data_IF_602767119611
#
_entry.id   IF_602767119611
#
_cell.length_a   1.000
_cell.length_b   1.000
_cell.length_c   1.000
_cell.angle_alpha   90.00
_cell.angle_beta   90.00
_cell.angle_gamma   90.00
#
_symmetry.space_group_name_H-M   'P 1'
#
loop_
_entity.id
_entity.type
_entity.pdbx_description
1 polymer ?
#
# COMPACT_ATOMS: atom_id res chain seq x y z
N UNK A 1 -19.75 5.18 -2.42
CA UNK A 1 -18.98 3.54 -1.73
C UNK A 1 -17.80 4.42 -1.71
N UNK A 2 -17.95 5.17 -0.47
CA UNK A 2 -16.15 5.55 -0.21
C UNK A 2 -15.24 4.64 0.50
N UNK A 3 -14.62 3.72 -0.12
CA UNK A 3 -13.20 2.82 0.16
C UNK A 3 -12.44 4.03 0.97
N UNK A 4 -12.68 5.14 1.77
CA UNK A 4 -11.94 6.01 2.42
C UNK A 4 -11.67 6.06 3.58
N UNK A 5 -12.83 4.52 4.26
CA UNK A 5 -12.31 4.49 5.87
C UNK A 5 -11.38 3.03 5.96
N UNK A 6 -10.60 2.79 4.94
CA UNK A 6 -9.23 1.98 5.25
C UNK A 6 -8.07 2.29 5.90
N UNK A 7 -8.06 3.70 5.74
CA UNK A 7 -6.70 5.02 6.09
C UNK A 7 -7.31 5.10 7.77
N UNK A 8 -7.87 4.85 8.71
CA UNK A 8 -7.29 5.10 10.15
C UNK A 8 -6.75 4.41 10.72
N UNK A 9 -5.82 4.75 10.17
CA UNK A 9 -4.50 3.75 10.75
C UNK A 9 -3.49 4.89 10.88
N UNK A 10 -3.33 5.32 12.21
CA UNK A 10 -2.48 6.24 13.06
C UNK A 10 -1.39 5.29 13.04
N UNK A 11 -0.44 5.54 11.50
CA UNK A 11 0.97 5.11 10.98
C UNK A 11 1.75 5.96 11.46
N UNK A 12 2.51 5.27 12.20
CA UNK A 12 3.94 5.82 12.68
C UNK A 12 4.92 4.96 12.06
N UNK A 13 6.11 5.72 12.07
CA UNK A 13 7.74 4.85 11.32
C UNK A 13 8.46 4.41 12.94
N UNK A 14 7.45 3.35 13.52
CA UNK A 14 8.99 2.48 14.75
C UNK A 14 8.65 0.79 14.17
N UNK A 15 9.39 0.78 14.61
CA UNK A 15 9.67 -1.05 14.70
C UNK A 15 8.93 -1.51 15.73
N UNK A 16 7.92 -2.73 15.36
CA UNK A 16 8.57 -3.75 14.79
C UNK A 16 7.94 -3.43 12.87
N UNK A 17 8.61 -3.84 12.18
CA UNK A 17 8.10 -3.93 11.09
C UNK A 17 7.61 -5.72 10.47
N UNK A 18 6.88 -6.20 9.77
CA UNK A 18 5.82 -4.88 9.41
C UNK A 18 4.79 -4.35 10.08
N UNK A 19 4.17 -3.31 10.12
CA UNK A 19 3.93 -2.36 11.10
C UNK A 19 2.49 -3.05 10.95
N UNK A 20 1.35 -2.72 12.59
CA UNK A 20 0.42 -3.63 12.53
C UNK A 20 -0.41 -2.63 11.84
N UNK A 21 -0.37 -1.32 11.63
CA UNK A 21 -1.03 -0.67 9.98
C UNK A 21 -1.02 -1.18 9.11
N UNK A 22 0.10 -1.30 8.51
CA UNK A 22 0.81 -2.31 7.16
C UNK A 22 -0.21 -3.51 7.22
N UNK A 23 0.13 -4.46 8.04
CA UNK A 23 -0.35 -6.24 8.37
C UNK A 23 -2.28 -5.90 8.16
N UNK A 24 -2.34 -4.62 8.65
CA UNK A 24 -4.28 -4.89 8.26
C UNK A 24 -4.87 -4.56 7.25
N UNK A 25 -3.95 -3.36 6.59
CA UNK A 25 -4.05 -3.33 5.06
C UNK A 25 -4.10 -4.26 4.39
N UNK A 26 -3.01 -5.13 4.05
CA UNK A 26 -2.54 -6.43 3.32
C UNK A 26 -4.16 -7.28 3.91
N UNK A 27 -4.37 -7.57 5.08
CA UNK A 27 -5.00 -8.47 5.64
C UNK A 27 -6.91 -8.09 5.20
N UNK A 28 -7.01 -6.83 4.34
CA UNK A 28 -8.26 -6.30 4.01
C UNK A 28 -8.14 -6.68 2.48
N UNK A 29 -6.94 -6.49 2.02
CA UNK A 29 -7.03 -6.05 0.90
C UNK A 29 -6.87 -7.53 0.16
N UNK A 30 -6.43 -8.93 1.01
CA UNK A 30 -6.84 -9.77 0.83
C UNK A 30 -8.04 -10.59 1.07
N UNK A 31 -8.54 -10.28 1.62
CA UNK A 31 -10.67 -10.87 1.54
C UNK A 31 -11.30 -10.06 0.87
N UNK A 32 -10.88 -8.86 0.45
CA UNK A 32 -11.52 -8.38 -0.59
C UNK A 32 -11.08 -9.01 -1.59
N UNK A 33 -10.02 -9.23 -2.26
CA UNK A 33 -9.35 -10.12 -3.08
C UNK A 33 -10.17 -10.83 -3.19
N UNK A 34 -10.86 -12.29 -2.37
CA UNK A 34 -10.73 -13.46 -1.90
C UNK A 34 -12.62 -12.84 -2.47
N UNK A 35 -13.17 -11.75 -2.12
CA UNK A 35 -14.49 -11.40 -2.37
C UNK A 35 -15.03 -11.54 -3.74
N UNK A 36 -13.92 -10.93 -4.20
CA UNK A 36 -14.45 -10.23 -6.06
C UNK A 36 -13.84 -11.00 -7.30
N UNK A 37 -12.43 -11.87 -6.74
CA UNK A 37 -12.07 -12.35 -7.76
C UNK A 37 -12.73 -13.49 -8.85
N UNK A 38 -13.41 -14.12 -7.99
CA UNK A 38 -14.22 -15.01 -8.78
C UNK A 38 -15.78 -14.43 -9.46
N UNK A 39 -16.14 -13.44 -9.17
CA UNK A 39 -17.44 -12.42 -9.49
C UNK A 39 -17.04 -11.84 -11.19
N UNK A 40 -14.98 -10.95 -11.11
CA UNK A 40 -15.00 -10.21 -11.73
C UNK A 40 -13.86 -10.69 -12.72
N UNK A 41 -14.13 -10.42 -13.94
CA UNK A 41 -12.79 -10.86 -14.97
C UNK A 41 -11.46 -10.56 -14.46
N UNK A 42 -10.39 -11.19 -14.92
CA UNK A 42 -8.82 -10.62 -14.67
C UNK A 42 -8.69 -9.02 -14.13
N UNK A 43 -8.86 -8.78 -15.67
CA UNK A 43 -8.73 -7.30 -16.50
C UNK A 43 -9.35 -6.30 -15.20
N UNK A 44 -10.46 -6.68 -14.75
CA UNK A 44 -11.12 -5.61 -14.44
C UNK A 44 -10.73 -5.88 -12.49
N UNK A 45 -10.30 -6.93 -12.17
CA UNK A 45 -10.04 -7.20 -11.15
C UNK A 45 -8.32 -6.33 -10.88
N UNK A 46 -7.87 -6.72 -12.28
CA UNK A 46 -6.15 -5.91 -12.07
C UNK A 46 -6.51 -3.96 -11.67
N UNK A 47 -7.29 -3.47 -12.71
CA UNK A 47 -7.44 -2.38 -12.91
C UNK A 47 -8.56 -2.02 -11.43
N UNK A 48 -8.74 -2.55 -10.66
CA UNK A 48 -9.53 -1.77 -9.08
C UNK A 48 -8.58 -2.00 -8.65
N UNK A 49 -7.46 -3.24 -8.57
CA UNK A 49 -6.54 -3.21 -7.48
C UNK A 49 -5.10 -1.97 -7.82
N UNK A 50 -5.11 -1.42 -9.19
CA UNK A 50 -4.60 -0.53 -9.21
C UNK A 50 -5.36 1.05 -8.82
N UNK A 51 -6.35 0.79 -8.82
CA UNK A 51 -6.88 2.09 -8.37
C UNK A 51 -6.87 2.35 -7.21
N UNK A 52 -7.16 1.14 -6.36
CA UNK A 52 -6.54 1.21 -5.02
C UNK A 52 -5.01 1.26 -4.57
N UNK A 53 -4.44 0.88 -4.95
CA UNK A 53 -3.08 0.84 -4.98
C UNK A 53 -2.23 2.59 -4.96
N UNK A 54 -3.22 3.01 -6.24
CA UNK A 54 -2.95 5.16 -6.31
C UNK A 54 -3.46 5.58 -5.18
N UNK A 55 -4.94 5.17 -4.64
CA UNK A 55 -5.24 5.79 -3.31
C UNK A 55 -4.72 5.41 -1.94
N UNK A 56 -3.79 4.52 -1.77
CA UNK A 56 -3.03 4.07 -1.07
C UNK A 56 -1.57 4.69 -0.82
N UNK A 57 -1.08 5.36 -2.11
CA UNK A 57 0.50 5.92 -2.49
C UNK A 57 -0.48 7.33 -1.88
N UNK A 58 -1.03 8.00 -2.51
CA UNK A 58 -1.88 8.77 -2.19
C UNK A 58 -1.57 9.48 -0.09
N UNK A 59 -2.23 8.67 0.22
CA UNK A 59 -2.41 8.67 1.63
C UNK A 59 -1.01 8.24 2.26
N UNK A 60 -0.63 7.27 1.89
CA UNK A 60 0.99 7.21 2.69
C UNK A 60 1.90 7.91 2.43
N UNK A 61 1.67 8.91 0.99
CA UNK A 61 2.58 9.65 0.85
C UNK A 61 2.26 11.39 1.64
N UNK A 62 1.16 12.11 2.08
CA UNK A 62 0.45 12.54 2.73
C UNK A 62 0.79 12.17 4.24
N UNK A 63 1.49 11.15 4.72
CA UNK A 63 1.50 10.52 6.04
C UNK A 63 2.97 10.62 6.69
N UNK A 64 3.75 10.55 5.35
CA UNK A 64 5.04 10.05 5.58
C UNK A 64 5.48 11.84 5.34
N UNK A 65 5.07 12.79 4.78
CA UNK A 65 4.84 14.21 4.59
C UNK A 65 4.70 14.93 5.96
N UNK A 66 3.42 14.41 6.36
CA UNK A 66 3.33 14.96 7.88
C UNK A 66 4.39 14.22 8.98
N UNK A 67 4.58 13.49 8.80
CA UNK A 67 5.88 13.11 9.72
C UNK A 67 7.53 13.24 9.49
N UNK A 68 7.28 14.12 8.50
CA UNK A 68 8.89 14.78 8.01
C UNK A 68 9.60 13.46 7.45
N UNK A 69 9.24 12.65 7.26
CA UNK A 69 10.19 11.17 6.90
C UNK A 69 10.82 11.51 5.42
N UNK A 70 11.71 11.19 5.15
CA UNK A 70 12.35 11.64 3.33
C UNK A 70 12.97 10.48 3.02
N UNK A 71 13.25 10.68 2.01
CA UNK A 71 13.84 9.46 1.32
C UNK A 71 15.60 9.67 1.05
N UNK A 72 16.20 9.69 2.66
CA UNK A 72 17.66 9.27 2.83
C UNK A 72 18.59 8.74 3.33
N UNK A 73 17.85 7.64 2.67
CA UNK A 73 18.62 6.02 3.61
C UNK A 73 19.09 6.44 4.61
N UNK A 74 18.33 6.76 5.82
CA UNK A 74 18.48 6.72 6.95
C UNK A 74 17.74 5.44 7.46
N UNK A 75 17.57 5.34 8.52
CA UNK A 75 16.78 4.83 10.15
C UNK A 75 15.12 4.62 9.40
N UNK A 76 14.10 5.72 9.54
CA UNK A 76 13.36 6.05 9.26
C UNK A 76 13.23 5.69 7.80
N UNK A 77 13.66 6.10 7.12
CA UNK A 77 13.43 5.60 5.67
C UNK A 77 13.75 4.06 5.36
N UNK A 78 14.46 3.31 6.02
CA UNK A 78 14.41 1.83 6.36
C UNK A 78 13.42 1.31 6.89
N UNK A 79 12.71 2.00 7.81
CA UNK A 79 11.38 1.28 7.92
C UNK A 79 10.57 1.55 7.56
N UNK A 80 10.23 2.36 6.48
CA UNK A 80 8.95 2.57 5.50
C UNK A 80 9.19 1.88 4.44
N UNK A 81 10.38 2.20 3.58
CA UNK A 81 10.99 0.47 2.80
C UNK A 81 10.96 -0.83 3.18
N UNK A 82 10.44 -1.36 4.51
CA UNK A 82 10.12 -2.73 5.09
C UNK A 82 9.09 -2.72 5.03
N UNK A 83 8.08 -1.44 5.24
CA UNK A 83 6.60 -2.11 5.48
C UNK A 83 5.98 -1.76 3.67
N UNK A 84 6.79 -1.00 3.40
CA UNK A 84 6.48 -0.76 1.89
C UNK A 84 6.52 -2.57 0.82
N UNK A 85 7.81 -2.73 0.92
CA UNK A 85 8.38 -4.61 0.33
C UNK A 85 7.00 -5.23 0.86
N UNK A 86 6.66 -5.32 2.47
CA UNK A 86 6.00 -6.27 2.71
C UNK A 86 4.59 -6.16 2.14
N UNK A 87 4.01 -4.41 2.15
CA UNK A 87 2.93 -4.14 1.17
C UNK A 87 2.62 -4.66 -0.12
N UNK A 88 3.97 -4.41 -1.06
CA UNK A 88 4.00 -4.97 -2.50
C UNK A 88 3.89 -6.48 -2.48
N UNK A 89 4.66 -6.99 -1.68
CA UNK A 89 5.34 -9.13 -1.89
C UNK A 89 3.55 -9.45 -1.38
N UNK A 90 2.80 -8.73 -0.26
CA UNK A 90 1.26 -9.06 -0.07
C UNK A 90 0.23 -9.59 -2.01
N UNK A 91 0.37 -8.12 -2.20
CA UNK A 91 -0.24 -7.64 -3.39
C UNK A 91 -0.43 -8.72 -4.76
N UNK A 92 1.57 -8.68 -4.64
CA UNK A 92 1.81 -9.58 -5.97
C UNK A 92 1.84 -11.06 -5.57
N UNK A 93 1.15 -11.62 -4.69
CA UNK A 93 1.24 -13.07 -4.48
C UNK A 93 -0.36 -13.39 -4.54
N UNK A 94 -1.34 -12.33 -4.95
CA UNK A 94 -2.60 -12.56 -5.11
C UNK A 94 -2.76 -12.83 -6.25
N UNK A 95 -3.66 -13.79 -6.67
CA UNK A 95 -3.84 -14.57 -7.84
C UNK A 95 -4.15 -13.46 -9.24
N UNK A 96 -3.46 -13.19 -9.56
CA UNK A 96 -3.36 -12.73 -10.93
C UNK A 96 -3.21 -10.91 -11.10
N UNK A 97 -2.44 -11.09 -10.25
CA UNK A 97 -1.82 -9.49 -9.99
C UNK A 97 -0.24 -9.22 -9.71
N UNK A 98 0.42 -10.35 -9.92
CA UNK A 98 1.89 -10.55 -9.91
C UNK A 98 2.81 -9.48 -10.79
N UNK A 99 2.08 -9.53 -12.14
CA UNK A 99 2.89 -8.34 -12.64
C UNK A 99 1.83 -7.14 -12.79
N UNK A 100 1.88 -6.55 -11.89
CA UNK A 100 1.13 -5.10 -11.94
C UNK A 100 2.28 -4.43 -11.26
N UNK A 101 2.69 -3.07 -12.28
CA UNK A 101 3.39 -2.44 -11.97
C UNK A 101 2.48 -1.07 -11.03
N UNK A 102 3.29 -1.46 -9.74
CA UNK A 102 2.50 -0.63 -8.41
C UNK A 102 3.17 0.69 -8.52
N UNK A 103 4.61 0.94 -8.79
CA UNK A 103 5.00 2.54 -9.44
C UNK A 103 5.78 2.75 -7.88
N UNK A 104 5.91 2.31 -6.65
CA UNK A 104 5.94 2.72 -5.37
C UNK A 104 6.68 3.56 -4.65
N UNK A 105 8.06 4.10 -5.97
CA UNK A 105 8.60 5.12 -5.85
C UNK A 105 7.55 6.55 -5.54
N UNK A 106 6.65 6.77 -6.52
CA UNK A 106 5.78 7.94 -6.11
C UNK A 106 5.36 8.51 -4.61
N UNK A 107 5.44 7.69 -3.76
CA UNK A 107 5.33 7.62 -2.58
C UNK A 107 6.45 8.74 -2.20
N UNK A 108 7.35 9.03 -2.58
CA UNK A 108 8.68 10.07 -2.64
C UNK A 108 8.70 11.09 -2.98
N UNK A 109 7.76 11.25 -4.42
CA UNK A 109 7.80 12.37 -4.76
C UNK A 109 7.33 13.74 -4.26
N UNK A 110 7.86 14.73 -4.44
CA UNK A 110 7.58 15.76 -3.73
C UNK A 110 6.69 16.54 -5.01
N UNK A 111 5.07 17.22 -4.92
CA UNK A 111 4.86 17.75 -6.36
C UNK A 111 5.85 19.25 -6.26
N UNK A 112 6.52 19.58 -7.19
CA UNK A 112 7.09 20.89 -6.93
C UNK A 112 5.85 21.34 -7.53
#
# INVERSE_FOLDING_TARGET
>A
MNMILIFPCQYEVKAPVPSACFRNICKQMAKMHEAIFDLLPEEQTQMLFLRINASYKFHLKKQLSHLNVINDGGPQNGLVTADVAFYTGNLQALKGLKDLDLNMAEIWEQKR
#
